data_IF_374988686773
#
_entry.id   IF_374988686773
#
_cell.length_a   1.000
_cell.length_b   1.000
_cell.length_c   1.000
_cell.angle_alpha   90.00
_cell.angle_beta   90.00
_cell.angle_gamma   90.00
#
_symmetry.space_group_name_H-M   'P 1'
#
loop_
_entity.id
_entity.type
_entity.pdbx_description
1 polymer ?
#
# COMPACT_ATOMS: atom_id res chain seq x y z
N UNK A 1 9.87 33.47 -23.99
CA UNK A 1 11.37 32.55 -24.54
C UNK A 1 11.20 30.98 -24.44
N UNK A 2 10.24 30.11 -24.89
CA UNK A 2 10.71 28.36 -25.41
C UNK A 2 11.09 28.06 -25.24
N UNK A 3 12.13 27.07 -24.92
CA UNK A 3 13.08 26.55 -25.28
C UNK A 3 12.38 24.86 -25.65
N UNK A 4 12.27 24.64 -26.90
CA UNK A 4 11.59 23.48 -27.01
C UNK A 4 12.43 22.47 -26.10
N UNK A 5 11.38 21.51 -25.64
CA UNK A 5 11.82 20.33 -24.71
C UNK A 5 11.76 19.61 -25.84
N UNK A 6 13.28 18.67 -26.04
CA UNK A 6 13.70 17.29 -27.12
C UNK A 6 12.43 16.17 -26.73
N UNK A 7 11.53 15.55 -28.73
CA UNK A 7 11.16 14.55 -28.53
C UNK A 7 11.62 13.31 -27.81
N UNK A 8 13.13 13.37 -27.60
CA UNK A 8 14.20 12.60 -27.20
C UNK A 8 14.60 12.30 -25.89
N UNK A 9 13.73 13.47 -24.81
CA UNK A 9 13.83 12.82 -23.49
C UNK A 9 12.49 12.53 -22.97
N UNK A 10 11.37 13.29 -23.47
CA UNK A 10 9.88 11.91 -23.70
C UNK A 10 9.77 10.70 -23.84
N UNK A 11 11.15 9.69 -24.35
CA UNK A 11 11.05 8.80 -24.51
C UNK A 11 11.70 7.89 -23.56
N UNK A 12 12.85 8.33 -22.67
CA UNK A 12 13.91 7.86 -22.13
C UNK A 12 12.54 7.28 -20.75
N UNK A 13 12.27 7.76 -20.32
CA UNK A 13 11.41 7.81 -18.60
C UNK A 13 10.79 6.47 -18.78
N UNK A 14 9.80 6.52 -19.70
CA UNK A 14 8.61 5.29 -19.91
C UNK A 14 9.58 3.69 -20.35
N UNK A 15 10.69 4.08 -20.98
CA UNK A 15 11.68 2.83 -21.40
C UNK A 15 12.52 2.43 -20.09
N UNK A 16 12.94 3.20 -19.12
CA UNK A 16 13.78 2.90 -17.77
C UNK A 16 12.60 2.50 -16.60
N UNK A 17 11.40 3.08 -16.52
CA UNK A 17 10.35 2.43 -15.33
C UNK A 17 10.04 1.19 -16.34
N UNK A 18 9.35 1.25 -17.22
CA UNK A 18 8.59 -0.08 -18.14
C UNK A 18 9.56 -1.22 -17.95
N UNK A 19 10.88 -1.01 -18.61
CA UNK A 19 11.87 -1.99 -18.79
C UNK A 19 12.39 -2.39 -17.07
N UNK A 20 12.41 -1.99 -16.13
CA UNK A 20 12.44 -2.62 -14.89
C UNK A 20 11.16 -3.00 -14.15
N UNK A 21 10.16 -2.83 -14.30
CA UNK A 21 8.82 -3.26 -14.52
C UNK A 21 8.28 -4.66 -14.77
N UNK A 22 8.41 -4.78 -16.65
CA UNK A 22 8.79 -5.81 -16.66
C UNK A 22 9.34 -7.08 -16.24
N UNK A 23 10.18 -6.45 -16.26
CA UNK A 23 11.49 -7.61 -15.44
C UNK A 23 11.45 -8.37 -14.78
N UNK A 24 10.41 -8.29 -13.76
CA UNK A 24 9.82 -9.24 -12.73
C UNK A 24 8.26 -9.42 -12.22
N UNK A 25 7.66 -9.11 -13.15
CA UNK A 25 6.12 -9.73 -13.46
C UNK A 25 6.14 -10.62 -14.43
N UNK A 26 6.58 -11.81 -14.72
CA UNK A 26 6.02 -13.01 -15.49
C UNK A 26 6.06 -14.07 -14.50
N UNK A 27 4.57 -13.91 -13.83
CA UNK A 27 4.22 -15.42 -13.09
C UNK A 27 2.88 -14.26 -12.53
N UNK A 28 2.14 -13.83 -13.01
CA UNK A 28 0.52 -13.55 -12.33
C UNK A 28 -0.30 -14.30 -13.92
N UNK A 29 -1.00 -15.07 -13.59
CA UNK A 29 -1.38 -15.67 -14.87
C UNK A 29 -3.39 -14.54 -14.65
N UNK A 30 -2.84 -13.91 -15.73
CA UNK A 30 -3.99 -12.92 -16.41
C UNK A 30 -5.20 -13.85 -17.06
N UNK A 31 -6.51 -14.11 -16.30
CA UNK A 31 -7.33 -14.79 -16.63
C UNK A 31 -7.99 -13.66 -17.95
N UNK A 32 -8.15 -14.61 -19.18
CA UNK A 32 -8.36 -14.17 -20.55
C UNK A 32 -9.49 -13.38 -20.13
N UNK A 33 -9.75 -12.41 -20.62
CA UNK A 33 -11.02 -11.64 -21.47
C UNK A 33 -10.43 -11.21 -22.79
N UNK A 34 -9.93 -12.29 -23.95
CA UNK A 34 -9.65 -11.16 -25.12
C UNK A 34 -11.59 -10.77 -25.81
N UNK A 35 -11.12 -9.67 -26.00
CA UNK A 35 -12.06 -8.92 -26.80
C UNK A 35 -11.55 -7.76 -27.52
N UNK A 36 -11.29 -8.49 -28.63
CA UNK A 36 -10.55 -7.57 -29.83
C UNK A 36 -11.49 -5.94 -30.33
N UNK A 37 -10.82 -4.82 -30.03
CA UNK A 37 -11.07 -3.64 -30.81
C UNK A 37 -9.98 -3.22 -31.65
N UNK A 38 -10.28 -3.71 -33.04
CA UNK A 38 -9.41 -2.86 -33.66
C UNK A 38 -8.73 -1.54 -34.28
N UNK A 39 -7.51 -1.40 -34.25
CA UNK A 39 -6.72 -0.03 -34.55
C UNK A 39 -7.40 0.34 -35.25
N UNK A 40 -7.81 1.88 -34.97
CA UNK A 40 -8.22 3.17 -35.76
C UNK A 40 -7.14 4.22 -35.39
N UNK A 41 -6.35 4.57 -36.50
CA UNK A 41 -5.67 5.71 -36.58
C UNK A 41 -6.12 6.61 -37.07
N UNK A 42 -6.47 7.93 -36.34
CA UNK A 42 -6.60 9.08 -37.10
C UNK A 42 -6.02 9.85 -37.67
N UNK A 43 -6.07 10.09 -39.51
CA UNK A 43 -5.22 10.74 -40.21
C UNK A 43 -5.41 12.19 -39.97
N UNK A 44 -4.38 12.82 -39.60
CA UNK A 44 -4.23 14.36 -39.32
C UNK A 44 -4.29 14.97 -40.67
N UNK A 45 -5.75 15.86 -40.52
CA UNK A 45 -6.17 16.30 -41.48
C UNK A 45 -5.40 18.31 -41.17
N UNK A 46 -4.55 18.81 -41.92
CA UNK A 46 -3.87 20.24 -41.18
C UNK A 46 -4.99 21.52 -41.60
N UNK A 47 -5.35 21.92 -40.30
CA UNK A 47 -5.83 22.86 -40.31
C UNK A 47 -5.64 23.65 -39.30
N UNK A 48 -4.86 24.83 -39.20
CA UNK A 48 -4.37 26.18 -38.79
C UNK A 48 -5.28 26.71 -37.07
N UNK A 49 -5.56 26.49 -36.03
CA UNK A 49 -6.11 27.19 -35.33
C UNK A 49 -5.60 26.77 -33.84
N UNK A 50 -4.45 27.81 -33.82
CA UNK A 50 -3.25 27.19 -32.73
C UNK A 50 -3.65 27.55 -31.12
N UNK A 51 -4.85 28.34 -31.32
CA UNK A 51 -5.20 29.00 -30.09
C UNK A 51 -6.46 27.46 -29.28
N UNK A 52 -6.72 27.27 -30.35
CA UNK A 52 -7.87 26.08 -29.89
C UNK A 52 -7.71 24.49 -29.47
N UNK A 53 -6.72 24.42 -30.15
CA UNK A 53 -6.00 23.31 -29.68
C UNK A 53 -5.44 22.63 -28.62
N UNK A 54 -4.82 23.76 -28.38
CA UNK A 54 -3.89 24.14 -26.90
C UNK A 54 -4.96 24.10 -25.79
N UNK A 55 -6.37 24.02 -25.84
CA UNK A 55 -7.17 24.31 -24.66
C UNK A 55 -8.06 23.37 -24.61
N UNK A 56 -8.12 22.45 -26.03
CA UNK A 56 -8.88 21.46 -26.13
C UNK A 56 -8.11 19.98 -25.46
N UNK A 57 -6.73 19.97 -25.87
CA UNK A 57 -5.88 18.95 -25.16
C UNK A 57 -5.64 19.00 -24.02
N UNK A 58 -5.49 20.68 -23.54
CA UNK A 58 -5.53 20.45 -21.86
C UNK A 58 -6.33 20.06 -21.11
N UNK A 59 -8.10 20.13 -21.67
CA UNK A 59 -9.12 19.76 -21.42
C UNK A 59 -9.16 18.22 -21.30
N UNK A 60 -8.86 17.94 -22.07
CA UNK A 60 -8.45 16.08 -22.49
C UNK A 60 -7.65 15.37 -20.93
N UNK A 61 -6.22 15.87 -20.77
CA UNK A 61 -5.68 15.65 -19.75
C UNK A 61 -6.08 15.49 -19.01
N UNK A 62 -7.16 16.78 -18.30
CA UNK A 62 -7.95 16.70 -17.14
C UNK A 62 -8.83 15.84 -17.00
N UNK A 63 -9.54 16.00 -18.02
CA UNK A 63 -10.92 14.76 -17.61
C UNK A 63 -9.92 13.42 -17.61
N UNK A 64 -8.84 12.98 -18.34
CA UNK A 64 -7.82 11.57 -18.02
C UNK A 64 -7.91 11.25 -16.41
N UNK A 65 -6.98 12.88 -16.12
CA UNK A 65 -6.45 12.61 -14.86
C UNK A 65 -7.71 11.94 -13.71
N UNK A 66 -9.17 12.52 -13.83
CA UNK A 66 -10.11 12.94 -13.41
C UNK A 66 -11.05 11.03 -12.97
N UNK A 67 -10.77 10.49 -14.68
CA UNK A 67 -11.10 9.11 -14.90
C UNK A 67 -10.50 8.19 -14.08
N UNK A 68 -9.40 8.50 -14.34
CA UNK A 68 -8.30 7.74 -13.32
C UNK A 68 -8.28 7.73 -11.51
N UNK A 69 -8.81 9.25 -11.42
CA UNK A 69 -8.55 9.04 -9.80
C UNK A 69 -10.50 8.64 -9.37
N UNK A 70 -11.48 8.62 -10.60
CA UNK A 70 -12.80 7.95 -10.41
C UNK A 70 -12.21 6.43 -10.23
N UNK A 71 -11.78 6.29 -11.41
CA UNK A 71 -11.35 4.38 -11.13
C UNK A 71 -10.98 3.73 -10.04
N UNK A 72 -9.65 4.97 -9.43
CA UNK A 72 -9.02 4.12 -7.81
C UNK A 72 -10.25 4.67 -6.82
N UNK A 73 -11.49 5.45 -7.14
CA UNK A 73 -11.92 5.88 -5.59
C UNK A 73 -12.87 4.51 -5.56
N UNK A 74 -13.62 4.23 -7.05
CA UNK A 74 -14.29 2.97 -7.14
C UNK A 74 -13.55 1.44 -6.65
N UNK A 75 -12.78 1.17 -6.83
CA UNK A 75 -11.27 -0.14 -6.65
C UNK A 75 -10.18 -0.16 -5.75
N UNK A 76 -9.96 1.38 -5.74
CA UNK A 76 -8.37 1.22 -4.63
C UNK A 76 -7.42 1.35 -5.88
N UNK A 77 -6.53 1.50 -5.48
CA UNK A 77 -5.28 2.09 -6.40
C UNK A 77 -4.70 0.15 -6.92
N UNK A 78 -4.22 0.28 -7.68
CA UNK A 78 -3.82 -0.74 -8.56
C UNK A 78 -2.91 -0.44 -9.77
N UNK A 79 -1.44 -1.33 -9.41
CA UNK A 79 -0.46 -1.73 -10.69
C UNK A 79 -0.92 -1.07 -11.82
N UNK A 80 0.03 -0.09 -12.75
CA UNK A 80 0.42 0.32 -13.76
C UNK A 80 -0.33 1.75 -13.63
N UNK A 81 -1.59 1.81 -12.56
CA UNK A 81 -2.22 3.49 -12.88
C UNK A 81 -1.20 4.54 -12.29
N UNK A 82 -0.34 4.38 -11.43
CA UNK A 82 0.71 5.58 -11.35
C UNK A 82 1.73 5.79 -12.81
N UNK A 83 1.86 4.93 -13.34
CA UNK A 83 2.68 5.35 -14.57
C UNK A 83 1.51 6.45 -15.74
N UNK A 84 0.58 5.32 -15.63
CA UNK A 84 -0.57 6.02 -16.46
C UNK A 84 -0.64 7.73 -16.24
N UNK A 85 -1.11 7.67 -14.89
CA UNK A 85 -0.57 9.26 -14.56
C UNK A 85 0.29 9.82 -14.60
N UNK A 86 1.06 9.39 -14.38
CA UNK A 86 2.55 10.08 -14.46
C UNK A 86 2.64 10.65 -16.07
N UNK A 87 2.22 9.57 -17.31
CA UNK A 87 2.64 10.22 -18.52
C UNK A 87 2.01 11.52 -18.49
N UNK A 88 0.71 11.57 -18.18
CA UNK A 88 -0.38 12.34 -18.62
C UNK A 88 0.30 13.90 -17.60
N UNK A 89 1.10 13.62 -16.65
CA UNK A 89 1.02 14.47 -16.00
C UNK A 89 2.86 15.28 -16.77
N UNK A 90 3.29 14.12 -16.90
CA UNK A 90 4.45 14.95 -18.17
C UNK A 90 3.68 15.61 -19.10
N UNK A 91 2.75 15.40 -19.78
CA UNK A 91 2.21 16.00 -21.25
C UNK A 91 1.39 17.28 -20.99
N UNK A 92 1.09 17.32 -19.30
CA UNK A 92 0.57 18.77 -18.90
C UNK A 92 2.00 19.48 -18.00
N UNK A 93 3.01 19.24 -18.27
CA UNK A 93 4.23 19.96 -17.45
C UNK A 93 4.63 19.79 -16.29
N UNK A 94 3.32 18.99 -15.23
CA UNK A 94 3.60 19.21 -13.75
C UNK A 94 4.71 17.74 -13.98
N UNK A 95 6.19 17.62 -13.69
CA UNK A 95 7.40 16.98 -13.55
C UNK A 95 7.19 16.57 -12.33
N UNK A 96 6.96 17.21 -11.44
CA UNK A 96 6.60 16.62 -9.74
C UNK A 96 5.61 15.51 -9.78
N UNK A 97 4.53 16.04 -10.45
CA UNK A 97 3.28 15.22 -10.06
C UNK A 97 3.64 13.91 -10.59
N UNK A 98 4.61 13.92 -12.44
CA UNK A 98 4.43 12.46 -12.66
C UNK A 98 5.52 12.08 -11.75
N UNK A 99 6.45 12.38 -11.22
CA UNK A 99 6.99 11.46 -10.20
C UNK A 99 6.44 10.70 -8.60
N UNK A 100 5.54 11.61 -8.54
CA UNK A 100 4.57 10.88 -7.54
C UNK A 100 3.58 10.24 -7.86
N UNK A 101 2.98 10.35 -9.17
CA UNK A 101 2.33 9.30 -9.71
C UNK A 101 2.84 8.48 -9.89
N UNK A 102 4.15 8.07 -10.67
CA UNK A 102 4.89 7.27 -10.84
C UNK A 102 5.50 6.11 -9.86
N UNK A 103 5.67 7.10 -8.52
CA UNK A 103 6.23 6.65 -6.82
C UNK A 103 5.37 5.56 -6.38
N UNK A 104 3.67 5.69 -7.02
CA UNK A 104 2.62 5.11 -6.36
C UNK A 104 2.27 3.74 -6.74
N UNK A 105 3.11 2.97 -7.88
CA UNK A 105 3.21 2.30 -8.03
C UNK A 105 4.88 1.08 -7.42
N UNK A 106 5.45 2.38 -7.62
CA UNK A 106 7.37 1.46 -6.57
C UNK A 106 6.45 1.75 -5.00
N UNK A 107 6.23 2.52 -4.41
CA UNK A 107 5.57 2.41 -3.42
C UNK A 107 4.29 1.41 -2.60
N UNK A 108 3.32 1.17 -3.93
CA UNK A 108 2.37 -0.40 -3.59
C UNK A 108 3.62 -1.45 -4.11
N UNK A 109 4.54 -1.80 -4.78
CA UNK A 109 5.31 -2.66 -4.85
C UNK A 109 6.23 -2.82 -3.39
N UNK A 110 6.97 -1.95 -2.87
CA UNK A 110 7.41 -1.66 -1.48
C UNK A 110 6.45 -2.18 -0.43
N UNK A 111 5.03 -1.35 -0.75
CA UNK A 111 4.27 -1.87 0.63
C UNK A 111 3.78 -3.64 1.06
N UNK A 112 3.78 -3.96 -0.40
CA UNK A 112 3.78 -5.43 -0.25
C UNK A 112 4.74 -6.52 -0.54
N UNK A 113 6.05 -5.96 0.18
CA UNK A 113 7.47 -6.67 0.08
C UNK A 113 7.94 -7.15 -1.43
N UNK A 114 7.31 -6.70 -2.80
CA UNK A 114 8.28 -7.24 -3.14
C UNK A 114 9.71 -6.15 -3.74
N UNK A 115 9.69 -5.12 -3.43
CA UNK A 115 10.77 -4.32 -3.60
C UNK A 115 11.18 -3.97 -1.87
N UNK A 116 12.85 -4.09 -1.54
CA UNK A 116 13.54 -3.53 -0.32
C UNK A 116 13.78 -1.87 -0.22
N UNK A 117 13.52 -1.57 0.78
CA UNK A 117 13.95 0.30 0.84
C UNK A 117 15.05 0.51 0.04
N UNK A 118 16.46 -0.35 -0.42
CA UNK A 118 17.56 -0.29 -1.20
C UNK A 118 17.37 -0.09 -2.57
N UNK A 119 16.18 -0.75 -2.98
CA UNK A 119 15.78 -0.83 -4.65
C UNK A 119 15.19 0.39 -4.67
N UNK A 120 14.25 0.62 -3.99
CA UNK A 120 13.25 1.89 -4.31
C UNK A 120 14.12 2.98 -3.69
N UNK A 121 15.24 3.46 -2.96
CA UNK A 121 16.25 4.55 -3.23
C UNK A 121 17.06 4.58 -4.51
N UNK A 122 17.54 3.05 -5.08
CA UNK A 122 18.23 3.21 -6.32
C UNK A 122 17.86 3.77 -7.67
N UNK A 123 16.11 3.52 -7.48
CA UNK A 123 15.28 3.78 -8.67
C UNK A 123 15.16 5.03 -8.31
N UNK A 124 14.43 5.99 -7.05
CA UNK A 124 14.66 7.13 -7.01
C UNK A 124 15.86 8.02 -7.36
N UNK A 125 17.10 7.22 -6.96
CA UNK A 125 18.56 7.86 -6.91
C UNK A 125 18.54 8.01 -8.89
N UNK A 126 18.43 7.09 -9.83
CA UNK A 126 18.43 6.92 -11.09
C UNK A 126 17.81 8.18 -11.98
N UNK A 127 16.25 8.21 -11.25
CA UNK A 127 15.76 9.16 -11.64
C UNK A 127 16.26 10.44 -11.54
N UNK A 128 16.66 10.92 -10.32
CA UNK A 128 17.49 12.46 -10.06
C UNK A 128 18.32 12.45 -11.21
N UNK A 129 19.30 11.50 -11.42
CA UNK A 129 20.23 11.87 -12.11
C UNK A 129 19.86 12.37 -14.01
N UNK A 130 18.24 12.31 -14.48
CA UNK A 130 17.96 12.38 -15.77
C UNK A 130 17.76 13.35 -15.41
N UNK A 131 17.47 14.20 -14.15
CA UNK A 131 17.12 15.42 -13.91
C UNK A 131 17.89 16.50 -13.22
N UNK A 132 19.10 16.69 -13.24
CA UNK A 132 19.91 17.34 -12.45
C UNK A 132 19.70 18.96 -11.90
N UNK A 133 18.93 19.42 -12.79
CA UNK A 133 18.97 21.12 -12.89
C UNK A 133 17.13 20.96 -12.34
N UNK A 134 16.26 20.39 -12.10
CA UNK A 134 14.72 20.57 -11.87
C UNK A 134 14.72 20.47 -10.55
N UNK A 135 14.97 21.82 -9.70
CA UNK A 135 14.11 21.46 -8.30
C UNK A 135 13.24 20.94 -7.82
N UNK A 136 11.79 20.90 -8.68
CA UNK A 136 10.75 20.76 -8.19
C UNK A 136 10.57 19.10 -8.02
N UNK A 137 11.57 18.32 -8.86
CA UNK A 137 11.56 16.50 -9.72
C UNK A 137 12.73 16.33 -8.35
N UNK A 138 13.60 17.05 -7.84
CA UNK A 138 14.19 16.63 -6.59
C UNK A 138 13.92 16.59 -5.27
N UNK A 139 12.36 17.58 -5.31
CA UNK A 139 11.85 18.12 -3.88
C UNK A 139 10.71 16.69 -3.75
N UNK A 140 10.47 16.38 -4.74
CA UNK A 140 9.47 15.22 -5.21
C UNK A 140 9.74 13.90 -4.52
N UNK A 141 10.96 13.65 -5.41
CA UNK A 141 12.04 12.62 -5.29
C UNK A 141 12.56 12.54 -3.15
N UNK A 142 12.82 13.71 -2.81
CA UNK A 142 13.10 13.49 -1.57
C UNK A 142 11.63 12.98 -0.61
N UNK A 143 10.40 14.14 -0.75
CA UNK A 143 9.40 13.59 -0.20
C UNK A 143 9.05 11.83 -0.23
N UNK A 144 9.20 11.40 -1.77
CA UNK A 144 9.06 9.65 -1.63
C UNK A 144 10.09 9.21 -0.86
N UNK A 145 11.22 9.39 -0.68
CA UNK A 145 12.41 8.95 0.28
C UNK A 145 11.82 9.20 1.84
N UNK A 146 11.43 10.34 1.96
CA UNK A 146 10.94 10.72 3.34
C UNK A 146 9.61 9.66 3.83
N UNK A 147 8.47 9.45 2.94
CA UNK A 147 7.61 8.50 2.93
C UNK A 147 8.37 6.82 3.25
N UNK A 148 9.30 6.65 2.46
CA UNK A 148 9.85 5.30 3.05
C UNK A 148 10.63 5.11 3.92
N UNK A 149 11.63 6.16 4.61
CA UNK A 149 12.10 6.25 5.83
C UNK A 149 11.62 6.76 7.14
N UNK A 150 10.15 6.99 7.00
CA UNK A 150 9.21 7.51 7.81
C UNK A 150 9.57 8.79 8.59
N UNK A 151 10.35 9.65 7.72
CA UNK A 151 11.00 10.62 8.07
C UNK A 151 10.12 11.89 7.77
N UNK A 152 9.08 12.53 8.82
CA UNK A 152 8.26 12.95 8.28
C UNK A 152 8.36 14.80 8.40
N UNK A 153 9.27 15.09 9.11
CA UNK A 153 9.50 16.34 9.00
C UNK A 153 10.25 16.44 7.89
N UNK A 154 11.54 15.80 7.49
CA UNK A 154 11.95 16.02 5.89
C UNK A 154 11.16 16.03 4.64
N UNK A 155 10.03 14.98 4.69
CA UNK A 155 9.08 14.85 4.19
C UNK A 155 8.07 15.78 3.72
N UNK A 156 7.81 17.14 5.24
CA UNK A 156 6.70 18.56 4.85
C UNK A 156 7.66 19.15 4.12
N UNK A 157 9.25 19.08 4.32
CA UNK A 157 10.28 20.10 4.15
C UNK A 157 10.24 19.90 2.56
N UNK A 158 10.49 19.24 1.93
CA UNK A 158 10.66 18.62 0.81
C UNK A 158 9.02 19.38 -0.16
N UNK A 159 7.84 18.33 0.68
CA UNK A 159 6.51 19.15 -0.12
C UNK A 159 6.43 20.78 -0.16
N UNK A 160 6.85 21.45 0.98
CA UNK A 160 6.78 22.78 1.51
C UNK A 160 7.94 23.33 -0.07
N UNK A 161 8.39 22.49 -0.67
CA UNK A 161 9.20 23.40 -2.43
C UNK A 161 8.11 23.02 -3.61
N UNK A 162 7.60 22.63 -3.51
CA UNK A 162 6.33 22.03 -4.55
C UNK A 162 4.91 22.93 -4.63
N UNK A 163 5.32 23.75 -5.81
CA UNK A 163 3.90 24.87 -6.00
C UNK A 163 2.19 23.78 -6.21
N UNK A 164 1.43 23.73 -5.47
CA UNK A 164 0.49 22.60 -5.39
C UNK A 164 -0.68 23.76 -6.17
N UNK A 165 -0.48 25.27 -6.15
CA UNK A 165 -0.99 25.70 -6.80
C UNK A 165 -1.22 26.30 -8.28
N UNK A 166 -0.06 26.04 -8.96
CA UNK A 166 0.03 25.69 -9.88
C UNK A 166 -1.15 25.31 -11.07
N UNK A 167 -1.39 26.07 -11.98
CA UNK A 167 -2.69 25.71 -12.77
C UNK A 167 -2.18 24.46 -13.79
N UNK A 168 -1.16 23.89 -13.49
CA UNK A 168 -0.60 22.60 -14.38
C UNK A 168 -1.06 21.91 -13.71
N UNK A 169 -0.99 22.37 -12.03
CA UNK A 169 -0.92 20.41 -11.44
C UNK A 169 -2.55 20.45 -10.34
N UNK A 170 -3.20 21.17 -10.29
CA UNK A 170 -4.31 21.09 -9.87
C UNK A 170 -4.76 19.95 -8.76
N UNK A 171 -4.21 19.77 -7.31
CA UNK A 171 -3.85 18.76 -6.94
C UNK A 171 -4.90 18.76 -5.52
N UNK A 172 -5.87 17.87 -5.66
CA UNK A 172 -6.99 17.44 -5.20
C UNK A 172 -6.76 16.92 -3.86
N UNK A 173 -8.28 16.48 -3.16
CA UNK A 173 -7.70 16.61 -1.87
C UNK A 173 -7.29 15.40 -1.68
N UNK A 174 -7.57 14.18 -2.92
CA UNK A 174 -7.25 12.71 -2.16
C UNK A 174 -6.36 12.76 -2.92
N UNK A 175 -5.36 13.47 -3.59
CA UNK A 175 -4.35 13.29 -4.56
C UNK A 175 -3.14 12.43 -3.97
N UNK A 176 -2.11 11.95 -4.48
CA UNK A 176 -0.89 11.35 -3.81
C UNK A 176 -0.08 12.28 -2.99
N UNK A 177 0.58 13.43 -3.17
CA UNK A 177 1.21 14.26 -2.63
C UNK A 177 0.61 14.65 -1.65
N UNK A 178 -1.24 15.55 -1.93
CA UNK A 178 -1.61 15.79 -0.26
C UNK A 178 -1.91 14.75 1.05
N UNK A 179 -2.68 13.59 -0.05
CA UNK A 179 -2.19 12.69 1.17
C UNK A 179 -1.27 11.76 1.30
N UNK A 180 0.20 12.24 1.00
CA UNK A 180 1.29 12.17 1.66
C UNK A 180 1.69 13.37 3.08
N UNK A 181 1.36 14.44 2.88
CA UNK A 181 1.13 15.38 3.62
C UNK A 181 0.84 15.02 4.69
N UNK A 182 -0.67 14.94 4.81
CA UNK A 182 -1.51 14.33 5.73
C UNK A 182 -0.69 13.12 6.30
N UNK A 183 -0.11 12.36 5.93
CA UNK A 183 0.25 11.09 6.47
C UNK A 183 1.82 11.62 7.35
N UNK A 184 2.05 12.85 7.30
CA UNK A 184 3.51 13.40 7.63
C UNK A 184 2.75 14.12 8.96
N UNK A 185 1.94 14.82 8.91
CA UNK A 185 1.25 15.76 9.77
C UNK A 185 0.80 14.87 10.62
N UNK A 186 -0.01 13.54 10.72
CA UNK A 186 -0.42 12.75 11.46
C UNK A 186 0.79 11.92 12.03
N UNK A 187 1.46 11.51 11.03
CA UNK A 187 2.91 10.88 11.94
C UNK A 187 3.96 12.00 13.23
N UNK A 188 3.74 13.08 12.78
CA UNK A 188 4.54 14.05 13.81
C UNK A 188 3.56 14.40 14.85
N UNK A 189 2.25 14.42 14.67
CA UNK A 189 1.09 14.58 15.98
C UNK A 189 0.77 13.47 16.66
N UNK A 190 1.50 12.03 15.98
CA UNK A 190 1.89 11.11 17.05
C UNK A 190 2.73 10.43 17.70
N UNK A 191 3.94 11.41 17.66
CA UNK A 191 5.22 10.85 17.98
C UNK A 191 5.24 12.14 19.64
N UNK A 192 5.57 11.27 20.21
CA UNK A 192 5.83 12.27 21.97
C UNK A 192 6.20 13.60 22.31
N UNK A 193 6.90 13.86 21.17
CA UNK A 193 7.82 15.29 20.89
C UNK A 193 7.37 16.35 19.66
N UNK A 194 6.21 15.35 18.78
CA UNK A 194 6.06 16.26 17.89
C UNK A 194 4.42 17.01 18.15
N UNK A 195 3.81 18.10 17.48
CA UNK A 195 2.47 18.64 17.28
C UNK A 195 2.99 19.68 16.77
N UNK A 196 1.67 19.64 15.25
CA UNK A 196 1.70 20.57 14.17
C UNK A 196 0.16 20.87 14.35
N UNK A 197 -0.12 22.38 14.57
CA UNK A 197 -0.79 23.13 14.65
C UNK A 197 -2.25 22.60 15.92
N UNK A 198 -3.12 23.83 15.70
CA UNK A 198 -4.37 23.97 16.48
C UNK A 198 -4.92 22.53 16.48
N UNK A 199 -6.01 21.97 17.63
CA UNK A 199 -6.68 21.02 17.93
C UNK A 199 -7.63 20.92 16.80
N UNK A 200 -8.31 22.27 16.14
CA UNK A 200 -9.65 22.26 15.10
C UNK A 200 -9.12 22.03 13.97
N UNK A 201 -7.60 22.59 13.49
CA UNK A 201 -6.53 21.89 12.72
C UNK A 201 -6.77 20.20 12.11
N UNK A 202 -6.06 19.91 13.84
CA UNK A 202 -5.54 18.68 13.44
C UNK A 202 -6.87 17.89 13.26
N UNK A 203 -8.07 18.10 13.69
CA UNK A 203 -9.35 17.58 13.61
C UNK A 203 -9.89 17.48 11.94
N UNK A 204 -9.13 18.61 11.41
CA UNK A 204 -9.70 19.23 9.84
C UNK A 204 -8.72 18.11 9.03
N UNK A 205 -7.69 17.90 9.57
CA UNK A 205 -6.52 17.17 8.54
C UNK A 205 -6.66 15.56 9.21
N UNK A 206 -7.40 15.14 10.10
CA UNK A 206 -7.66 13.77 10.20
C UNK A 206 -9.11 13.39 9.20
N UNK A 207 -9.94 14.40 9.40
CA UNK A 207 -11.71 14.14 8.91
C UNK A 207 -10.95 14.10 7.12
N UNK A 208 -10.29 15.20 6.64
CA UNK A 208 -9.36 15.14 5.42
C UNK A 208 -8.68 14.20 4.98
N UNK A 209 -7.82 13.31 5.84
CA UNK A 209 -7.75 12.11 5.51
C UNK A 209 -8.42 11.03 5.54
N UNK A 210 -9.32 10.58 6.17
CA UNK A 210 -10.09 9.58 6.33
C UNK A 210 -11.35 9.45 4.82
N UNK A 211 -11.15 10.60 4.22
CA UNK A 211 -12.07 10.99 3.09
C UNK A 211 -11.14 10.54 1.65
N UNK A 212 -10.16 10.42 1.89
CA UNK A 212 -9.07 9.93 1.16
C UNK A 212 -9.43 8.09 1.26
N UNK A 213 -9.94 7.55 1.70
CA UNK A 213 -10.37 6.05 2.30
C UNK A 213 -10.29 5.12 0.43
N UNK A 214 -11.35 5.72 0.03
CA UNK A 214 -11.79 5.27 -1.34
C UNK A 214 -10.63 4.98 -2.13
N UNK A 215 -9.50 5.90 -2.58
CA UNK A 215 -8.56 5.96 -3.42
C UNK A 215 -7.71 4.74 -2.69
N UNK A 216 -6.58 5.03 -1.14
CA UNK A 216 -5.89 4.34 -1.02
C UNK A 216 -5.78 2.80 -0.07
N UNK A 217 -7.39 2.70 -0.45
CA UNK A 217 -7.97 1.30 0.76
C UNK A 217 -7.04 0.41 0.56
N UNK A 218 -6.41 0.12 -0.62
CA UNK A 218 -5.28 -1.12 -0.92
C UNK A 218 -4.08 -0.56 -0.59
N UNK A 219 -4.10 0.43 0.33
CA UNK A 219 -2.29 0.62 1.50
C UNK A 219 -2.13 0.31 2.38
N UNK A 220 -1.58 -0.80 3.07
CA UNK A 220 -0.99 -1.00 4.29
C UNK A 220 -1.11 0.47 4.76
N UNK A 221 0.16 1.33 4.05
CA UNK A 221 0.40 2.23 5.39
C UNK A 221 -1.07 3.15 4.97
N UNK A 222 -1.99 3.41 5.01
CA UNK A 222 -3.20 4.10 5.12
C UNK A 222 -3.79 3.42 6.30
N UNK A 223 -4.00 2.37 6.77
CA UNK A 223 -4.78 0.94 7.27
C UNK A 223 -3.54 1.50 8.92
N UNK A 224 -2.10 1.67 8.88
CA UNK A 224 -1.06 1.85 9.56
C UNK A 224 -1.69 3.20 10.37
N UNK A 225 -1.37 4.12 9.77
CA UNK A 225 -1.99 5.55 10.07
C UNK A 225 -2.96 5.56 10.73
N UNK A 226 -4.43 5.18 9.56
CA UNK A 226 -5.49 5.24 10.73
C UNK A 226 -5.34 4.38 12.07
N UNK A 227 -4.86 3.34 12.21
CA UNK A 227 -4.69 2.63 13.81
C UNK A 227 -4.29 3.27 14.59
N UNK A 228 -3.05 3.96 13.98
CA UNK A 228 -2.38 5.18 15.23
C UNK A 228 -2.93 6.13 15.57
N UNK A 229 -3.87 6.73 15.33
CA UNK A 229 -4.54 8.00 15.27
C UNK A 229 -6.04 7.63 15.62
N UNK A 230 -6.33 6.53 15.74
CA UNK A 230 -8.08 6.33 16.05
C UNK A 230 -7.91 5.31 17.80
N UNK A 231 -9.20 5.36 18.02
CA UNK A 231 -9.34 4.64 18.75
C UNK A 231 -10.01 3.34 19.17
N UNK A 232 -10.47 2.70 19.85
CA UNK A 232 -11.37 1.43 19.97
C UNK A 232 -11.48 0.53 18.77
N UNK A 233 -12.94 0.42 18.69
CA UNK A 233 -13.07 -0.75 17.07
C UNK A 233 -12.31 -0.07 16.01
N UNK A 234 -12.00 1.23 15.16
CA UNK A 234 -11.28 1.80 14.45
C UNK A 234 -9.46 1.22 14.14
N UNK A 235 -9.61 1.75 15.33
CA UNK A 235 -7.73 0.88 15.94
C UNK A 235 -7.28 -0.45 15.51
N UNK A 236 -8.37 -1.50 16.15
CA UNK A 236 -8.56 -2.37 16.01
C UNK A 236 -8.45 -2.80 14.29
N UNK A 237 -9.51 -2.16 13.44
CA UNK A 237 -9.89 -2.96 12.21
C UNK A 237 -8.53 -1.89 11.39
N UNK A 238 -7.90 -0.87 11.97
CA UNK A 238 -7.04 -0.56 10.57
C UNK A 238 -5.55 -1.16 11.18
N UNK A 239 -5.12 -1.64 12.13
CA UNK A 239 -4.33 -2.64 12.62
C UNK A 239 -4.62 -3.66 11.63
N UNK A 240 -5.70 -4.12 11.69
CA UNK A 240 -5.35 -6.14 11.08
C UNK A 240 -5.98 -5.74 9.54
N UNK A 241 -6.45 -4.40 9.07
CA UNK A 241 -6.64 -4.59 7.28
C UNK A 241 -4.71 -4.16 7.27
N UNK A 242 -3.75 -3.27 7.96
CA UNK A 242 -2.99 -3.29 6.96
C UNK A 242 -1.78 -4.53 7.44
N UNK A 243 -1.88 -5.38 8.17
CA UNK A 243 -1.57 -6.47 8.49
C UNK A 243 -1.66 -8.02 7.02
N UNK A 244 -3.34 -7.70 6.62
CA UNK A 244 -4.08 -9.08 6.09
C UNK A 244 -3.57 -8.22 4.31
N UNK A 245 -3.85 -6.53 3.92
CA UNK A 245 -3.42 -6.72 3.14
C UNK A 245 -1.58 -6.98 2.25
N UNK A 246 -0.42 -6.81 3.31
CA UNK A 246 0.36 -7.18 2.86
C UNK A 246 1.25 -7.85 4.10
N UNK A 247 0.43 -9.11 4.62
CA UNK A 247 1.25 -9.91 5.71
C UNK A 247 2.58 -9.95 6.12
N UNK A 248 3.52 -9.71 4.59
CA UNK A 248 5.35 -9.76 4.54
C UNK A 248 5.65 -8.28 4.11
N UNK A 249 4.98 -7.67 4.24
CA UNK A 249 5.02 -6.24 3.87
C UNK A 249 5.86 -5.22 4.84
N UNK A 250 6.36 -3.83 4.77
CA UNK A 250 7.43 -3.57 5.45
C UNK A 250 6.61 -3.25 6.91
N UNK A 251 5.31 -2.95 6.92
CA UNK A 251 4.36 -1.97 8.14
C UNK A 251 3.60 -3.48 8.72
N UNK A 252 3.88 -5.26 8.52
CA UNK A 252 3.35 -5.62 8.99
C UNK A 252 3.56 -5.88 10.38
N UNK A 253 4.77 -5.88 11.06
CA UNK A 253 4.86 -6.07 12.41
C UNK A 253 4.70 -4.91 12.85
N UNK A 254 4.78 -3.59 12.56
CA UNK A 254 4.07 -2.17 13.44
C UNK A 254 2.50 -2.80 13.61
N UNK A 255 1.68 -3.30 12.47
CA UNK A 255 0.23 -3.14 12.41
C UNK A 255 0.00 -4.54 13.76
N UNK A 256 0.86 -5.62 13.82
CA UNK A 256 1.05 -6.80 14.62
C UNK A 256 1.44 -6.50 15.98
N UNK A 257 2.58 -5.21 16.52
CA UNK A 257 2.41 -4.74 17.50
C UNK A 257 1.24 -3.83 18.40
N UNK A 258 0.58 -3.63 17.43
CA UNK A 258 -1.07 -2.67 17.59
C UNK A 258 -1.84 -3.59 17.75
N UNK A 259 -1.85 -5.00 17.44
CA UNK A 259 -2.74 -5.78 17.15
C UNK A 259 -2.54 -6.64 19.14
N UNK A 260 -1.44 -6.89 18.58
CA UNK A 260 -0.80 -7.56 20.59
C UNK A 260 -1.18 -6.20 21.72
N UNK A 261 -1.00 -5.52 21.02
CA UNK A 261 -1.27 -4.48 22.56
C UNK A 261 -2.80 -4.65 22.52
N UNK A 262 -3.48 -4.52 21.90
CA UNK A 262 -4.90 -3.87 21.64
C UNK A 262 -5.34 -5.28 22.46
N UNK A 263 -4.89 -6.50 22.16
CA UNK A 263 -5.51 -7.88 22.59
C UNK A 263 -4.71 -7.89 23.92
N UNK A 264 -4.00 -7.07 24.92
CA UNK A 264 -3.77 -7.32 25.83
C UNK A 264 -2.30 -8.13 26.01
N UNK A 265 -1.46 -8.29 24.97
CA UNK A 265 -1.02 -9.30 24.92
C UNK A 265 0.89 -8.67 24.53
N UNK A 266 1.87 -9.08 25.15
CA UNK A 266 3.42 -7.72 25.45
C UNK A 266 3.97 -8.68 23.93
N UNK A 267 4.99 -7.21 24.12
CA UNK A 267 5.89 -7.08 22.59
C UNK A 267 6.26 -8.47 22.07
N UNK A 268 7.06 -9.38 23.09
CA UNK A 268 7.27 -10.71 22.43
C UNK A 268 6.89 -11.32 21.68
N UNK A 269 5.03 -11.46 21.93
CA UNK A 269 4.11 -11.90 21.32
C UNK A 269 3.71 -11.59 19.96
N UNK A 270 4.06 -11.00 19.56
CA UNK A 270 3.59 -9.88 18.50
C UNK A 270 4.03 -10.73 17.08
N UNK A 271 5.17 -11.32 16.93
CA UNK A 271 5.23 -12.16 15.46
C UNK A 271 4.42 -13.63 15.83
N UNK A 272 3.70 -13.90 17.01
CA UNK A 272 2.77 -15.19 16.64
C UNK A 272 1.29 -14.78 16.48
N UNK A 273 1.09 -13.05 16.29
CA UNK A 273 -0.19 -12.93 15.82
C UNK A 273 -0.22 -12.91 14.07
N UNK A 274 -1.37 -14.04 14.10
CA UNK A 274 -2.17 -13.94 12.53
C UNK A 274 -3.16 -13.10 12.59
N UNK A 275 -3.49 -12.18 11.59
CA UNK A 275 -5.29 -12.10 11.20
C UNK A 275 -6.07 -13.01 10.80
N UNK A 276 -7.32 -12.73 10.91
CA UNK A 276 -7.93 -13.98 10.40
C UNK A 276 -7.99 -14.44 9.01
N UNK A 277 -7.26 -13.36 8.06
CA UNK A 277 -7.20 -13.98 6.57
C UNK A 277 -5.86 -14.83 6.68
N UNK A 278 -5.02 -13.99 7.81
CA UNK A 278 -4.14 -15.32 7.65
C UNK A 278 -4.21 -16.50 7.75
N UNK A 279 -5.47 -17.27 8.85
CA UNK A 279 -5.22 -18.25 9.62
C UNK A 279 -6.27 -18.51 8.81
N UNK A 280 -7.60 -18.32 7.87
CA UNK A 280 -7.75 -18.64 6.71
C UNK A 280 -7.38 -19.26 5.13
N UNK A 281 -6.34 -18.56 5.21
CA UNK A 281 -5.52 -18.74 4.41
C UNK A 281 -4.61 -19.94 4.86
N UNK A 282 -3.99 -20.41 5.31
CA UNK A 282 -2.90 -21.49 6.64
C UNK A 282 -4.12 -22.84 6.17
N UNK A 283 -5.39 -22.27 6.72
CA UNK A 283 -6.32 -23.74 6.73
C UNK A 283 -6.76 -24.06 5.24
N UNK A 284 -7.35 -23.42 4.62
CA UNK A 284 -7.25 -23.63 3.01
C UNK A 284 -5.97 -24.15 2.26
N UNK A 285 -4.72 -24.02 2.98
CA UNK A 285 -3.42 -24.46 2.02
C UNK A 285 -4.01 -26.08 2.47
N UNK A 286 -3.87 -25.84 4.02
CA UNK A 286 -4.19 -27.69 4.23
C UNK A 286 -4.91 -28.14 4.09
N UNK A 287 -6.13 -27.98 3.41
CA UNK A 287 -7.02 -28.45 3.20
C UNK A 287 -6.71 -28.58 1.81
N UNK A 288 -6.11 -27.85 1.11
CA UNK A 288 -6.07 -28.46 -0.27
C UNK A 288 -5.13 -29.28 -0.24
N UNK A 289 -4.38 -29.17 0.45
CA UNK A 289 -2.59 -30.11 0.46
C UNK A 289 -3.20 -31.66 0.93
N UNK A 290 -4.41 -31.81 1.98
CA UNK A 290 -4.87 -32.75 2.53
C UNK A 290 -3.67 -33.25 3.90
N UNK A 291 -2.83 -32.33 3.83
CA UNK A 291 -1.73 -32.20 4.65
C UNK A 291 -1.76 -31.19 6.30
N UNK A 292 -1.47 -31.70 7.45
CA UNK A 292 -1.70 -30.91 8.23
C UNK A 292 -0.26 -30.21 8.80
N UNK A 293 0.88 -30.62 7.92
CA UNK A 293 1.77 -29.76 7.91
C UNK A 293 1.81 -28.37 7.95
N UNK A 294 1.13 -27.23 6.52
CA UNK A 294 1.09 -26.27 7.01
C UNK A 294 0.04 -25.39 8.32
N UNK A 295 -0.39 -26.32 9.11
CA UNK A 295 -0.83 -25.49 10.54
C UNK A 295 0.59 -25.58 11.34
N UNK A 296 1.40 -25.94 11.13
CA UNK A 296 2.86 -26.21 12.02
C UNK A 296 2.66 -24.27 12.29
N UNK A 297 1.95 -23.16 11.50
CA UNK A 297 2.22 -21.86 11.42
C UNK A 297 1.02 -21.28 12.89
N UNK A 298 -0.28 -21.97 12.89
CA UNK A 298 -1.11 -21.60 13.78
C UNK A 298 -0.08 -21.96 15.16
N UNK A 299 0.62 -22.69 15.85
CA UNK A 299 0.84 -23.30 16.92
C UNK A 299 1.14 -22.26 17.53
N UNK A 300 2.25 -20.90 16.92
CA UNK A 300 3.08 -19.97 17.63
C UNK A 300 1.68 -19.19 17.90
N UNK A 301 0.61 -19.09 17.29
CA UNK A 301 -0.82 -18.29 17.88
C UNK A 301 -1.98 -18.76 19.08
N UNK A 302 -1.48 -20.28 18.52
CA UNK A 302 -2.69 -21.20 19.76
C UNK A 302 -1.20 -21.40 21.51
N UNK A 303 -0.23 -20.89 20.99
CA UNK A 303 0.54 -20.53 22.67
C UNK A 303 0.51 -19.58 23.49
N UNK A 304 -0.49 -18.24 22.28
CA UNK A 304 -0.63 -17.04 23.26
C UNK A 304 -1.53 -17.38 24.28
N UNK A 305 -1.67 -16.18 25.43
CA UNK A 305 -2.64 -15.88 25.98
C UNK A 305 -3.84 -16.04 25.05
N UNK A 306 -5.36 -15.98 25.90
CA UNK A 306 -6.69 -15.85 25.50
C UNK A 306 -7.02 -14.19 24.69
N UNK A 307 -7.03 -14.19 23.19
CA UNK A 307 -7.71 -13.19 22.72
C UNK A 307 -8.29 -13.56 21.05
N UNK A 308 -9.04 -12.94 20.94
CA UNK A 308 -10.22 -13.33 19.81
C UNK A 308 -9.23 -13.80 18.49
N UNK A 309 -7.91 -13.42 17.83
CA UNK A 309 -7.30 -14.38 16.74
C UNK A 309 -7.26 -15.80 17.52
N UNK A 310 -6.76 -16.13 18.73
CA UNK A 310 -6.09 -17.37 19.20
C UNK A 310 -7.61 -18.60 19.17
N UNK A 311 -8.44 -17.81 19.89
CA UNK A 311 -9.90 -18.20 19.88
C UNK A 311 -10.54 -18.44 18.93
N UNK A 312 -10.43 -17.56 17.36
CA UNK A 312 -10.86 -17.84 16.17
C UNK A 312 -10.45 -19.04 15.70
N UNK A 313 -8.92 -19.35 15.93
CA UNK A 313 -7.66 -20.26 15.48
C UNK A 313 -7.87 -21.60 16.37
N UNK A 314 -8.46 -21.40 17.08
CA UNK A 314 -8.71 -22.55 18.05
C UNK A 314 -9.96 -23.18 17.68
N UNK A 315 -10.99 -22.18 17.05
CA UNK A 315 -12.59 -23.02 16.80
C UNK A 315 -12.53 -23.41 15.17
N UNK A 316 -11.34 -22.81 14.63
CA UNK A 316 -11.37 -23.28 13.04
C UNK A 316 -10.34 -24.87 12.82
N UNK A 317 -8.95 -24.78 13.98
CA UNK A 317 -8.62 -26.08 14.19
C UNK A 317 -9.77 -27.34 14.71
N UNK A 318 -10.41 -26.98 15.41
CA UNK A 318 -11.59 -27.92 15.91
C UNK A 318 -12.26 -28.45 15.34
N UNK A 319 -12.62 -27.68 14.40
CA UNK A 319 -13.34 -28.08 13.05
C UNK A 319 -12.38 -29.06 11.86
N UNK A 320 -11.37 -28.61 11.80
CA UNK A 320 -10.81 -29.40 11.08
C UNK A 320 -10.30 -30.70 11.65
N UNK A 321 -9.91 -31.12 12.91
CA UNK A 321 -9.70 -31.90 13.69
C UNK A 321 -10.66 -33.26 13.67
N UNK A 322 -12.18 -33.03 12.87
CA UNK A 322 -12.93 -33.58 12.53
C UNK A 322 -12.84 -35.12 11.53
N UNK A 323 -11.25 -34.28 10.41
CA UNK A 323 -10.81 -35.34 9.52
C UNK A 323 -10.08 -35.98 10.06
N UNK A 324 -9.41 -37.17 9.92
CA UNK A 324 -8.62 -38.30 10.45
C UNK A 324 -7.13 -38.12 10.50
N UNK A 325 -6.77 -36.84 9.28
CA UNK A 325 -5.61 -36.47 8.72
C UNK A 325 -4.81 -35.49 9.88
N UNK A 326 -5.70 -34.49 9.87
CA UNK A 326 -5.89 -33.35 10.57
C UNK A 326 -5.66 -34.01 11.97
N UNK A 327 -6.78 -34.85 12.02
CA UNK A 327 -6.97 -35.27 14.01
C UNK A 327 -5.51 -35.75 14.31
N UNK A 328 -4.84 -36.91 13.72
CA UNK A 328 -3.31 -37.24 13.38
C UNK A 328 -1.85 -36.38 13.66
N UNK A 329 -2.02 -35.43 13.08
CA UNK A 329 -1.41 -34.49 12.94
C UNK A 329 -1.25 -33.77 14.86
N UNK A 330 -2.47 -32.83 15.14
CA UNK A 330 -2.49 -32.32 16.45
C UNK A 330 -2.31 -33.34 17.20
N UNK A 331 -2.32 -34.58 17.18
CA UNK A 331 -2.25 -35.58 18.18
C UNK A 331 -0.70 -35.90 18.49
N UNK A 332 0.61 -35.11 17.22
CA UNK A 332 1.52 -35.83 17.14
C UNK A 332 2.46 -34.40 17.80
N UNK A 333 1.81 -33.26 17.32
CA UNK A 333 2.05 -31.83 17.87
C UNK A 333 1.67 -31.96 19.50
N UNK A 334 0.24 -32.34 19.97
CA UNK A 334 0.41 -32.47 21.31
C UNK A 334 1.34 -33.57 22.03
N UNK A 335 1.71 -34.39 21.62
CA UNK A 335 2.96 -35.04 22.26
C UNK A 335 4.48 -34.38 22.65
N UNK A 336 4.16 -33.19 21.95
CA UNK A 336 5.57 -32.43 21.51
C UNK A 336 5.34 -31.13 22.53
N UNK A 337 4.23 -30.71 22.96
CA UNK A 337 4.00 -29.54 23.36
C UNK A 337 3.78 -29.85 24.63
N UNK A 338 3.87 -28.75 25.24
CA UNK A 338 3.55 -28.28 26.93
C UNK A 338 2.94 -26.83 27.31
N UNK A 339 2.28 -26.66 28.44
CA UNK A 339 1.49 -25.72 28.82
C UNK A 339 0.64 -25.37 28.00
N UNK A 340 0.06 -23.72 27.51
CA UNK A 340 -1.18 -23.42 26.70
C UNK A 340 -1.54 -24.34 25.60
N UNK A 341 -0.26 -24.58 24.90
CA UNK A 341 -0.14 -25.17 23.69
C UNK A 341 -0.93 -26.61 23.58
N UNK A 342 -0.57 -27.66 24.99
CA UNK A 342 -0.84 -28.62 24.80
C UNK A 342 -2.26 -28.84 25.24
N UNK A 343 -3.03 -27.67 26.03
CA UNK A 343 -4.58 -28.38 26.82
C UNK A 343 -5.03 -26.99 25.96
N UNK A 344 -4.63 -26.54 24.65
CA UNK A 344 -5.48 -26.69 23.84
C UNK A 344 -5.72 -26.95 22.01
N UNK A 345 -4.31 -27.91 22.20
CA UNK A 345 -4.38 -28.92 20.86
C UNK A 345 -5.47 -30.20 21.95
N UNK A 346 -5.76 -30.62 22.90
CA UNK A 346 -6.06 -31.34 23.63
C UNK A 346 -7.65 -31.24 23.44
N UNK A 347 -7.82 -29.67 24.01
CA UNK A 347 -9.56 -29.17 23.33
C UNK A 347 -9.95 -29.09 22.04
N UNK A 348 -9.02 -29.17 20.95
CA UNK A 348 -8.79 -29.48 19.47
C UNK A 348 -9.26 -30.64 19.10
N UNK A 349 -8.39 -32.18 20.14
CA UNK A 349 -9.29 -33.57 19.66
C UNK A 349 -10.55 -33.75 20.65
N UNK A 350 -11.09 -32.91 21.32
CA UNK A 350 -12.87 -33.22 22.40
C UNK A 350 -12.19 -33.51 23.32
N UNK A 351 -10.58 -33.34 23.63
CA UNK A 351 -10.96 -33.31 24.80
C UNK A 351 -11.22 -32.41 26.55
N UNK A 352 -11.99 -32.66 27.14
CA UNK A 352 -12.60 -31.61 28.10
C UNK A 352 -11.14 -30.93 28.67
N UNK A 353 -11.32 -29.49 28.72
CA UNK A 353 -10.56 -28.38 29.53
C UNK A 353 -10.43 -28.27 30.60
#
# INVERSE_FOLDING_TARGET
MFRKCSSKTLFILIISLAIVILGAVLAIPLFSMAGESKTNRPSIATTSNNNNVSQTTSKDYQQALQNLAEEERLGGFKPGMGLAESSIREQTGDLAGAVFAAFKDLFFAYQYGYLSKSQVDERLAEVGKQFPEQKAVHAALGACRALISGDAEEGLAQLGMIDFASPAASYGLDDFPRWMERVFILSINNSDNGRIGSSEERNKIWDEYLATRSRYINYPLYWLVLSRNSRGAQQMDGAERCVSLAPKGPYADAGRALLAQLTGLSNKDNAAIKTRLEIESIIETAVASGSGEELYKLLPLLALPDNPYTLFALGACRGLATQENFARYFQDEMKKSSGRLHERLRYILGGQS
#
